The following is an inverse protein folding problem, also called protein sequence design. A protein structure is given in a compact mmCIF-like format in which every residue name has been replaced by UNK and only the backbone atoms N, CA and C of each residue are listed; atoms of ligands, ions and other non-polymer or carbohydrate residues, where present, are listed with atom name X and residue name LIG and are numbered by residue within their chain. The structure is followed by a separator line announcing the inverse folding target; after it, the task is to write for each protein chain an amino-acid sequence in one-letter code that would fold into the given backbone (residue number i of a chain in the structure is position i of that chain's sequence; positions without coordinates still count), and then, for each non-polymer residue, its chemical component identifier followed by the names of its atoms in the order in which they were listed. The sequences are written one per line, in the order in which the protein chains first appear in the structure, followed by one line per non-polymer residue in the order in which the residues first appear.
data_IF_606390392386
#
_entry.id   IF_606390392386
#
_cell.length_a   1.000
_cell.length_b   1.000
_cell.length_c   1.000
_cell.angle_alpha   90.00
_cell.angle_beta   90.00
_cell.angle_gamma   90.00
#
_symmetry.space_group_name_H-M   'P 1'
#
loop_
_entity.id
_entity.type
_entity.pdbx_description
1 polymer ?
#
# COMPACT_ATOMS: atom_id res chain seq x y z
N UNK A 1 -26.25 21.70 4.80
CA UNK A 1 -25.11 19.97 4.13
C UNK A 1 -23.40 20.67 4.56
N UNK A 2 -23.29 19.71 5.31
CA UNK A 2 -21.69 19.27 5.89
C UNK A 2 -20.63 19.22 4.64
N UNK A 3 -19.26 19.41 4.91
CA UNK A 3 -18.62 19.29 4.11
C UNK A 3 -18.23 18.46 3.12
N UNK A 4 -18.65 16.48 3.52
CA UNK A 4 -18.42 15.65 3.24
C UNK A 4 -19.57 15.89 1.73
N UNK A 5 -20.93 15.78 2.15
CA UNK A 5 -22.01 16.23 1.56
C UNK A 5 -21.50 17.15 0.32
N UNK A 6 -21.19 18.53 0.62
CA UNK A 6 -20.83 19.30 -0.51
C UNK A 6 -19.65 18.88 -1.37
N UNK A 7 -18.41 18.08 -0.75
CA UNK A 7 -17.39 17.32 -1.37
C UNK A 7 -17.69 16.26 -2.32
N UNK A 8 -18.95 15.52 -1.65
CA UNK A 8 -19.55 14.01 -2.84
C UNK A 8 -20.35 14.78 -3.89
N UNK A 9 -21.10 15.80 -3.90
CA UNK A 9 -21.79 16.56 -4.74
C UNK A 9 -20.94 17.57 -6.00
N UNK A 10 -19.51 17.45 -5.70
CA UNK A 10 -18.50 18.35 -6.49
C UNK A 10 -17.63 16.94 -6.99
N UNK A 11 -17.78 16.07 -6.54
CA UNK A 11 -17.38 14.79 -7.23
C UNK A 11 -17.97 13.96 -7.95
N UNK A 12 -19.39 14.16 -7.73
CA UNK A 12 -20.31 13.89 -8.97
C UNK A 12 -19.99 14.61 -10.17
N UNK A 13 -20.04 15.72 -10.14
CA UNK A 13 -19.97 17.23 -11.11
C UNK A 13 -18.74 16.69 -12.18
N UNK A 14 -17.66 16.45 -11.17
CA UNK A 14 -16.63 15.96 -11.72
C UNK A 14 -16.12 14.66 -12.18
N UNK A 15 -17.42 13.75 -12.13
CA UNK A 15 -17.34 12.39 -12.31
C UNK A 15 -17.13 11.77 -14.08
N UNK A 16 -16.50 11.39 -14.70
CA UNK A 16 -16.52 10.73 -15.67
C UNK A 16 -16.70 9.55 -16.73
N UNK A 17 -16.99 8.90 -17.27
CA UNK A 17 -17.61 7.58 -17.72
C UNK A 17 -16.50 6.99 -17.99
N UNK A 18 -15.56 7.33 -18.96
CA UNK A 18 -14.27 6.68 -18.95
C UNK A 18 -13.43 6.23 -17.79
N UNK A 19 -12.91 7.46 -16.74
CA UNK A 19 -12.27 6.92 -15.55
C UNK A 19 -13.19 6.11 -15.04
N UNK A 20 -14.86 6.00 -14.80
CA UNK A 20 -15.40 5.01 -14.28
C UNK A 20 -15.16 3.57 -14.51
N UNK A 21 -14.97 3.36 -15.83
CA UNK A 21 -14.68 2.41 -16.79
C UNK A 21 -13.19 1.55 -16.42
N UNK A 22 -12.44 2.56 -16.85
CA UNK A 22 -10.97 2.48 -16.31
C UNK A 22 -10.53 2.23 -14.89
N UNK A 23 -11.08 3.19 -14.11
CA UNK A 23 -10.98 2.87 -12.32
C UNK A 23 -11.90 1.17 -11.82
N UNK A 24 -13.11 1.04 -12.44
CA UNK A 24 -13.42 -0.53 -12.34
C UNK A 24 -12.99 -1.25 -12.91
N UNK A 25 -12.08 -1.67 -13.86
CA UNK A 25 -11.21 -2.63 -14.27
C UNK A 25 -10.11 -2.86 -13.60
N UNK A 26 -10.19 -2.05 -12.63
CA UNK A 26 -8.88 -2.23 -11.88
C UNK A 26 -8.91 -2.02 -10.06
N UNK A 27 -10.02 -2.12 -9.88
CA UNK A 27 -11.04 -2.09 -8.83
C UNK A 27 -11.97 -2.96 -8.70
N UNK A 28 -11.76 -4.33 -8.93
CA UNK A 28 -12.94 -5.32 -8.90
C UNK A 28 -13.81 -5.33 -7.90
N UNK A 29 -15.26 -5.41 -7.63
CA UNK A 29 -15.73 -5.20 -6.11
C UNK A 29 -16.38 -4.03 -5.30
N UNK A 30 -15.36 -2.99 -6.06
CA UNK A 30 -15.38 -1.65 -5.64
C UNK A 30 -16.97 -0.81 -6.19
N UNK A 31 -17.84 -0.62 -5.26
CA UNK A 31 -19.17 -0.30 -6.24
C UNK A 31 -19.34 1.30 -5.81
N UNK A 32 -18.92 1.75 -4.85
CA UNK A 32 -19.11 3.33 -4.47
C UNK A 32 -17.89 4.00 -4.97
N UNK A 33 -17.70 3.77 -6.09
CA UNK A 33 -16.99 4.66 -6.79
C UNK A 33 -17.71 5.60 -7.95
N UNK A 34 -17.18 7.03 -8.55
CA UNK A 34 -17.91 7.97 -9.00
C UNK A 34 -17.27 7.92 -10.07
N UNK A 35 -15.74 7.43 -10.52
CA UNK A 35 -15.10 7.60 -11.36
C UNK A 35 -14.53 9.18 -11.83
N UNK A 36 -13.60 10.04 -11.16
CA UNK A 36 -13.71 10.75 -10.54
C UNK A 36 -12.18 10.57 -11.14
N UNK A 37 -11.18 12.22 -11.87
CA UNK A 37 -10.03 12.18 -12.14
C UNK A 37 -8.97 12.29 -11.17
N UNK A 38 -7.75 12.00 -10.38
CA UNK A 38 -7.15 12.21 -9.22
C UNK A 38 -6.61 13.15 -9.64
N UNK A 39 -6.72 14.67 -10.74
CA UNK A 39 -6.10 15.69 -10.78
C UNK A 39 -7.40 16.51 -9.78
N UNK A 40 -8.51 15.62 -9.87
CA UNK A 40 -9.86 16.52 -9.36
C UNK A 40 -9.75 16.45 -7.72
N UNK A 41 -9.32 14.98 -7.81
CA UNK A 41 -9.05 14.69 -6.17
C UNK A 41 -8.15 15.66 -5.05
N UNK A 42 -6.98 15.56 -6.20
CA UNK A 42 -5.98 16.01 -5.46
C UNK A 42 -6.26 17.45 -4.90
N UNK A 43 -6.70 18.58 -6.17
CA UNK A 43 -7.28 19.55 -5.56
C UNK A 43 -8.47 19.74 -4.51
N UNK A 44 -8.98 18.64 -4.54
CA UNK A 44 -10.30 18.98 -3.78
C UNK A 44 -9.63 18.44 -2.28
N UNK A 45 -8.72 17.88 -2.09
CA UNK A 45 -7.55 17.91 -0.51
C UNK A 45 -7.23 19.21 -0.50
N UNK A 46 -6.66 19.41 -1.80
CA UNK A 46 -5.84 20.81 -0.99
C UNK A 46 -6.80 21.71 -1.22
N UNK A 47 -7.71 21.95 -1.81
CA UNK A 47 -8.90 22.96 -1.02
C UNK A 47 -9.49 23.21 0.09
N UNK A 48 -10.01 22.19 0.71
CA UNK A 48 -10.21 21.66 2.28
C UNK A 48 -8.89 21.91 3.06
N UNK A 49 -8.35 21.67 3.02
CA UNK A 49 -6.35 21.85 3.73
C UNK A 49 -6.41 23.49 3.95
N UNK A 50 -6.54 24.54 2.85
CA UNK A 50 -5.96 25.59 2.48
C UNK A 50 -7.45 26.48 3.11
N UNK A 51 -8.64 25.86 3.08
CA UNK A 51 -10.14 26.17 4.10
C UNK A 51 -9.43 26.54 5.55
N UNK A 52 -8.63 25.61 6.23
CA UNK A 52 -8.94 25.19 7.68
C UNK A 52 -9.58 24.16 7.95
N UNK A 53 -10.46 23.86 7.26
CA UNK A 53 -11.67 22.84 7.22
C UNK A 53 -11.41 20.94 7.51
N UNK A 54 -10.13 21.07 7.62
CA UNK A 54 -9.18 19.82 7.54
C UNK A 54 -9.84 18.75 8.65
N UNK A 55 -9.68 19.04 9.77
CA UNK A 55 -9.89 18.13 11.22
C UNK A 55 -11.51 18.72 11.17
N UNK A 56 -12.68 19.51 10.75
CA UNK A 56 -14.23 19.01 10.70
C UNK A 56 -14.37 18.28 9.16
N UNK A 57 -13.88 18.55 8.43
CA UNK A 57 -14.01 16.92 7.39
C UNK A 57 -13.71 15.99 7.82
N UNK A 58 -12.42 15.66 8.43
CA UNK A 58 -12.85 14.22 9.18
C UNK A 58 -13.00 13.80 10.17
N UNK A 59 -13.87 14.26 10.72
CA UNK A 59 -14.37 14.16 11.99
C UNK A 59 -16.12 13.80 10.99
N UNK A 60 -16.33 14.23 9.97
CA UNK A 60 -17.50 14.14 9.27
C UNK A 60 -17.14 12.50 8.81
N UNK A 61 -16.12 12.78 7.64
CA UNK A 61 -15.63 11.64 6.75
C UNK A 61 -15.53 10.30 7.61
N UNK A 62 -14.92 10.22 8.56
CA UNK A 62 -14.22 9.02 9.59
C UNK A 62 -15.33 8.69 10.37
N UNK A 63 -16.58 9.02 10.21
CA UNK A 63 -17.85 8.81 11.45
C UNK A 63 -18.58 7.39 10.94
N UNK A 64 -17.89 6.66 11.78
CA UNK A 64 -18.68 5.42 11.50
C UNK A 64 -20.04 5.13 11.51
N UNK A 65 -20.31 4.18 10.66
CA UNK A 65 -21.88 3.92 9.80
C UNK A 65 -21.57 5.28 8.85
N UNK A 66 -20.75 6.32 8.47
CA UNK A 66 -21.52 7.13 7.18
C UNK A 66 -21.13 6.58 6.01
N UNK A 67 -21.97 5.92 4.74
CA UNK A 67 -21.17 5.79 3.36
C UNK A 67 -20.28 6.80 3.18
N UNK A 68 -19.44 6.62 2.84
CA UNK A 68 -17.79 7.22 1.85
C UNK A 68 -18.14 6.80 0.54
N UNK A 69 -18.09 8.06 -0.13
CA UNK A 69 -17.44 7.39 -1.78
C UNK A 69 -15.92 7.04 -1.53
N UNK A 70 -15.68 5.75 -2.44
CA UNK A 70 -14.15 5.96 -3.10
C UNK A 70 -13.39 7.15 -3.10
N UNK A 71 -13.66 7.90 -3.84
CA UNK A 71 -13.01 9.01 -4.36
C UNK A 71 -13.22 10.10 -2.84
N UNK A 72 -14.06 10.09 -2.31
CA UNK A 72 -13.80 10.90 -1.17
C UNK A 72 -13.23 10.52 0.09
N UNK A 73 -12.97 9.16 -0.11
CA UNK A 73 -11.97 8.30 1.29
C UNK A 73 -10.81 8.29 0.63
N UNK A 74 -10.61 8.68 -0.48
CA UNK A 74 -9.05 9.21 -1.48
C UNK A 74 -8.90 10.51 -0.69
N UNK A 75 -9.74 11.52 -0.85
CA UNK A 75 -9.67 13.01 -0.40
C UNK A 75 -9.18 12.99 0.80
N UNK A 76 -9.85 11.73 1.93
CA UNK A 76 -9.87 11.95 3.05
C UNK A 76 -8.38 11.73 3.90
N UNK A 77 -7.92 10.56 3.14
CA UNK A 77 -6.64 10.06 2.79
C UNK A 77 -5.14 11.38 2.70
N UNK A 78 -5.92 11.94 1.67
CA UNK A 78 -4.82 13.04 1.28
C UNK A 78 -5.12 14.02 2.32
N UNK A 79 -5.69 14.45 3.09
CA UNK A 79 -6.01 15.37 3.98
C UNK A 79 -5.55 15.14 5.36
N UNK A 80 -5.59 13.78 5.67
CA UNK A 80 -4.95 13.79 6.91
C UNK A 80 -3.10 13.48 7.07
N UNK A 81 -2.66 13.55 5.02
CA UNK A 81 -1.44 13.51 5.06
C UNK A 81 -0.83 14.84 4.76
N UNK A 82 -1.57 15.81 4.84
CA UNK A 82 -1.51 17.21 4.82
C UNK A 82 -1.76 18.31 5.97
N UNK A 83 -2.59 17.77 6.74
CA UNK A 83 -2.94 18.30 7.66
C UNK A 83 -1.87 18.94 8.42
N UNK A 84 -1.17 20.51 8.50
CA UNK A 84 -0.34 20.72 8.91
C UNK A 84 -0.52 20.19 10.87
N UNK A 85 0.61 19.80 11.36
CA UNK A 85 0.61 19.47 13.06
C UNK A 85 2.25 19.46 12.83
N UNK A 86 2.06 20.05 14.31
CA UNK A 86 3.10 20.24 15.43
C UNK A 86 3.83 18.79 15.84
N UNK A 87 2.53 18.26 16.35
CA UNK A 87 2.60 16.92 16.79
C UNK A 87 2.30 15.63 15.57
N UNK A 88 3.57 15.03 16.36
CA UNK A 88 3.62 14.02 14.94
C UNK A 88 2.96 12.41 15.64
N UNK A 89 2.83 12.53 16.67
CA UNK A 89 2.17 11.53 16.97
C UNK A 89 0.54 11.74 17.32
N UNK A 90 0.22 13.03 17.36
CA UNK A 90 -1.53 12.81 17.19
C UNK A 90 -1.56 12.88 15.69
N UNK A 91 -0.74 12.86 14.56
CA UNK A 91 -0.96 12.33 13.20
C UNK A 91 -1.03 11.30 13.08
N UNK A 92 0.16 10.09 13.69
CA UNK A 92 -0.04 9.14 13.53
C UNK A 92 -1.12 8.74 13.84
N UNK A 93 -1.71 8.89 15.15
CA UNK A 93 -3.26 8.40 15.76
C UNK A 93 -4.43 8.85 14.63
N UNK A 94 -4.47 9.72 14.02
CA UNK A 94 -4.92 10.59 13.00
C UNK A 94 -5.15 9.34 11.63
N UNK A 95 -4.09 8.67 11.34
CA UNK A 95 -3.77 7.82 10.05
C UNK A 95 -4.14 6.70 10.98
N UNK A 96 -3.95 6.23 12.11
CA UNK A 96 -4.79 4.97 12.61
C UNK A 96 -6.11 4.94 12.51
N UNK A 97 -6.92 6.18 13.21
CA UNK A 97 -8.36 6.04 12.98
C UNK A 97 -8.92 6.46 11.39
N UNK A 98 -7.51 6.87 9.92
CA UNK A 98 -8.25 6.66 9.18
C UNK A 98 -8.03 4.96 8.39
N UNK A 99 -7.36 4.36 8.93
CA UNK A 99 -7.42 2.82 8.31
C UNK A 99 -8.58 1.81 8.01
N UNK A 100 -9.53 2.06 8.71
CA UNK A 100 -11.06 1.43 8.77
C UNK A 100 -11.70 2.39 6.78
N UNK A 101 -11.35 3.09 6.31
CA UNK A 101 -11.34 3.89 5.14
C UNK A 101 -10.82 2.88 4.29
N UNK A 102 -9.65 2.69 4.46
CA UNK A 102 -8.58 1.65 3.37
C UNK A 102 -8.71 0.76 3.15
N UNK A 103 -10.05 0.25 2.07
CA UNK A 103 -10.63 -0.92 1.59
C UNK A 103 -10.45 -1.02 0.37
N UNK A 104 -9.11 -0.96 -0.18
CA UNK A 104 -8.63 -1.54 -1.86
C UNK A 104 -7.26 -0.60 -1.70
N UNK A 105 -6.40 -0.87 -2.82
CA UNK A 105 -5.14 -0.67 -3.01
C UNK A 105 -5.23 0.88 -3.42
N UNK A 106 -6.12 1.54 -4.11
CA UNK A 106 -5.64 2.66 -4.60
C UNK A 106 -5.68 3.72 -3.45
N UNK A 107 -6.67 3.37 -2.35
CA UNK A 107 -7.34 4.15 -1.23
C UNK A 107 -5.65 4.29 -0.59
N UNK A 108 -4.80 2.51 -0.06
CA UNK A 108 -4.04 2.42 0.44
C UNK A 108 -2.53 3.49 -0.42
N UNK A 109 -2.41 3.34 -1.29
CA UNK A 109 -1.13 3.73 -2.13
C UNK A 109 -1.47 5.29 -2.50
N UNK A 110 -2.53 6.01 -2.40
CA UNK A 110 -2.64 7.09 -2.57
C UNK A 110 -2.43 7.29 -1.40
N UNK A 111 -2.96 7.27 -0.20
CA UNK A 111 -2.62 7.61 1.34
C UNK A 111 -1.38 7.46 1.39
N UNK A 112 -0.53 6.42 1.61
CA UNK A 112 0.88 5.88 1.99
C UNK A 112 1.85 6.87 1.05
N UNK A 113 1.91 7.05 0.27
CA UNK A 113 2.70 7.46 -0.44
C UNK A 113 2.38 9.36 -0.46
N UNK A 114 1.52 9.59 -0.06
CA UNK A 114 1.35 11.10 0.05
C UNK A 114 1.71 11.45 1.24
N UNK A 115 1.98 10.73 2.52
CA UNK A 115 2.43 10.51 3.74
C UNK A 115 3.77 11.10 4.09
N UNK A 116 4.21 12.10 3.21
CA UNK A 116 5.61 12.70 2.88
C UNK A 116 6.27 12.74 4.50
N UNK A 117 5.58 13.30 5.48
CA UNK A 117 6.03 13.39 7.00
C UNK A 117 6.79 12.20 7.30
N UNK A 118 6.25 11.02 6.91
CA UNK A 118 6.91 9.47 7.71
C UNK A 118 8.46 10.06 7.04
N UNK A 119 8.89 10.60 5.86
CA UNK A 119 10.40 10.49 5.30
C UNK A 119 11.06 11.18 6.16
N UNK A 120 10.70 12.71 6.38
CA UNK A 120 11.51 13.35 7.54
C UNK A 120 11.62 12.95 9.06
N UNK A 121 10.76 12.09 9.19
CA UNK A 121 10.74 11.41 10.53
C UNK A 121 10.63 10.16 11.07
N UNK A 122 11.41 9.29 10.10
CA UNK A 122 11.52 7.93 9.79
C UNK A 122 11.42 7.35 11.45
N UNK A 123 12.56 7.80 12.34
CA UNK A 123 12.46 7.02 13.52
C UNK A 123 10.94 7.29 13.98
N UNK A 124 10.93 8.31 14.48
CA UNK A 124 9.86 8.18 15.30
C UNK A 124 8.39 7.62 14.70
N UNK A 125 8.08 7.31 13.08
CA UNK A 125 7.42 6.84 12.52
C UNK A 125 7.72 5.41 12.30
N UNK A 126 8.35 5.11 12.48
CA UNK A 126 9.24 3.53 12.25
C UNK A 126 8.26 2.45 13.32
N UNK A 127 7.77 2.55 14.36
CA UNK A 127 7.10 1.80 14.97
C UNK A 127 5.92 1.79 14.52
N UNK A 128 4.75 2.62 14.49
CA UNK A 128 3.78 2.77 13.76
C UNK A 128 3.53 2.14 12.42
N UNK A 129 4.55 2.14 11.70
CA UNK A 129 4.71 0.84 10.63
C UNK A 129 5.11 -0.14 10.56
N UNK A 130 6.17 -0.59 11.46
CA UNK A 130 6.29 -2.05 11.94
C UNK A 130 4.64 -2.63 12.59
N UNK A 131 3.96 -2.01 13.11
CA UNK A 131 2.81 -1.89 13.96
C UNK A 131 2.03 -2.35 12.66
N UNK A 132 1.88 -2.01 11.94
CA UNK A 132 1.13 -2.11 10.53
C UNK A 132 1.42 -3.20 9.80
N UNK A 133 2.58 -3.89 9.49
CA UNK A 133 3.32 -4.61 8.96
C UNK A 133 2.97 -5.69 9.79
N UNK A 134 2.40 -5.46 11.06
CA UNK A 134 2.79 -7.04 11.98
C UNK A 134 1.25 -7.18 12.50
N UNK A 135 -0.18 -6.32 11.65
CA UNK A 135 -1.02 -6.52 12.26
C UNK A 135 -1.46 -8.10 12.03
N UNK A 136 -1.49 -8.76 10.81
CA UNK A 136 -1.98 -10.02 10.87
C UNK A 136 -1.62 -10.88 12.32
N UNK A 137 -0.95 -10.61 13.27
CA UNK A 137 -0.43 -11.16 14.58
C UNK A 137 -1.99 -10.85 15.51
N UNK A 138 -3.16 -10.03 15.16
CA UNK A 138 -4.21 -10.36 16.00
C UNK A 138 -4.70 -11.21 15.35
N UNK A 139 -5.13 -11.51 14.18
CA UNK A 139 -5.72 -12.81 13.94
C UNK A 139 -5.19 -13.73 12.93
N UNK A 140 -4.10 -14.48 13.83
CA UNK A 140 -3.23 -15.95 13.23
C UNK A 140 -3.82 -16.33 12.53
N UNK A 141 -5.04 -17.00 12.72
CA UNK A 141 -6.32 -17.79 11.87
C UNK A 141 -6.53 -17.35 10.50
N UNK A 142 -6.93 -15.97 10.10
CA UNK A 142 -7.50 -15.16 9.26
C UNK A 142 -6.57 -13.97 9.17
N UNK A 143 -5.43 -14.07 8.08
CA UNK A 143 -4.32 -13.14 8.10
C UNK A 143 -5.19 -11.85 7.16
N UNK A 144 -5.79 -12.43 6.57
CA UNK A 144 -6.57 -11.86 5.23
C UNK A 144 -7.33 -10.64 5.41
N UNK A 145 -7.63 -10.84 6.84
CA UNK A 145 -8.59 -9.63 7.93
C UNK A 145 -7.15 -8.06 7.95
N UNK A 146 -5.87 -8.70 8.06
CA UNK A 146 -5.22 -7.53 8.05
C UNK A 146 -4.28 -6.90 6.76
N UNK A 147 -4.43 -7.71 5.55
CA UNK A 147 -4.54 -6.87 4.68
C UNK A 147 -4.58 -5.53 4.24
N UNK A 148 -5.32 -4.75 4.37
CA UNK A 148 -5.17 -3.40 4.03
C UNK A 148 -4.41 -2.71 5.08
N UNK A 149 -4.29 -2.92 6.27
CA UNK A 149 -3.65 -2.37 7.48
C UNK A 149 -1.79 -2.79 6.89
N UNK A 150 -1.71 -4.15 6.45
CA UNK A 150 -0.08 -4.45 6.38
C UNK A 150 -0.06 -3.85 4.93
N UNK A 151 -0.71 -4.18 4.04
CA UNK A 151 -0.11 -3.46 2.72
C UNK A 151 0.10 -1.75 2.63
N UNK A 152 -1.04 -1.13 3.83
CA UNK A 152 -0.40 0.71 4.58
C UNK A 152 1.49 0.47 4.87
N UNK A 153 2.09 -0.42 5.60
CA UNK A 153 2.88 -0.90 5.84
C UNK A 153 3.80 -0.95 4.94
N UNK A 154 3.32 -2.06 3.96
CA UNK A 154 4.74 -2.22 3.07
C UNK A 154 4.51 -0.94 2.18
N UNK A 155 3.72 -0.15 1.86
CA UNK A 155 3.75 0.61 0.56
C UNK A 155 4.54 2.13 1.39
N UNK A 156 4.36 2.20 3.10
CA UNK A 156 4.93 2.89 3.84
C UNK A 156 6.66 2.78 3.77
N UNK A 157 6.95 1.55 3.72
CA UNK A 157 7.92 0.88 3.74
C UNK A 157 8.82 1.67 2.22
N UNK A 158 8.12 0.88 1.12
CA UNK A 158 8.42 1.29 0.07
C UNK A 158 8.50 3.12 -0.60
N UNK A 159 7.45 3.70 -0.10
CA UNK A 159 7.49 5.37 -0.05
C UNK A 159 8.68 6.00 0.90
N UNK A 160 8.80 5.47 1.78
CA UNK A 160 9.69 6.60 2.69
C UNK A 160 10.73 5.98 3.17
N UNK A 161 10.81 4.60 3.12
CA UNK A 161 12.00 4.44 3.94
C UNK A 161 13.12 2.81 3.22
N UNK A 162 13.09 3.00 1.41
CA UNK A 162 13.99 3.17 0.65
C UNK A 162 15.21 3.87 0.53
N UNK A 163 15.80 3.70 1.72
CA UNK A 163 16.92 4.44 1.36
C UNK A 163 18.47 3.01 2.62
N UNK A 164 19.56 3.86 2.02
CA UNK A 164 20.73 2.65 2.85
C UNK A 164 20.65 2.25 4.15
N UNK A 165 20.56 3.45 5.11
CA UNK A 165 20.79 3.21 6.47
C UNK A 165 19.46 2.46 7.11
N UNK A 166 18.56 2.71 5.96
CA UNK A 166 17.06 1.63 6.83
C UNK A 166 16.90 0.27 5.93
N UNK A 167 18.04 -0.11 5.15
CA UNK A 167 17.05 -1.67 4.35
C UNK A 167 17.70 -3.05 5.30
N UNK A 168 19.00 -2.64 6.63
CA UNK A 168 18.31 -3.99 7.23
C UNK A 168 17.25 -4.39 8.32
N UNK A 169 16.54 -2.99 8.83
CA UNK A 169 15.41 -2.52 9.77
C UNK A 169 14.42 -3.06 8.92
N UNK A 170 14.11 -2.45 7.70
CA UNK A 170 12.88 -3.07 6.63
C UNK A 170 12.93 -4.23 6.10
N UNK A 171 14.05 -5.16 6.06
CA UNK A 171 13.73 -6.15 5.31
C UNK A 171 13.87 -7.20 6.24
N UNK A 172 14.65 -6.99 7.60
CA UNK A 172 13.30 -7.49 9.32
C UNK A 172 12.02 -7.52 9.17
N UNK A 173 11.95 -6.21 9.30
CA UNK A 173 10.56 -5.94 9.09
C UNK A 173 9.64 -7.28 8.32
N UNK A 174 9.95 -7.08 7.18
CA UNK A 174 9.33 -7.74 5.73
C UNK A 174 9.71 -9.43 5.91
N UNK A 175 10.16 -9.47 6.19
CA UNK A 175 11.31 -11.06 6.92
C UNK A 175 10.20 -11.45 8.06
N UNK A 176 9.46 -10.99 8.53
CA UNK A 176 8.42 -11.20 9.77
C UNK A 176 7.60 -11.91 9.21
N UNK A 177 6.81 -13.14 10.00
CA UNK A 177 5.60 -13.96 9.83
C UNK A 177 5.00 -13.41 9.26
N UNK A 178 4.43 -12.22 9.80
CA UNK A 178 2.97 -11.58 10.10
C UNK A 178 3.08 -11.27 8.50
N UNK A 179 3.60 -10.10 8.03
CA UNK A 179 3.49 -9.72 6.82
C UNK A 179 3.48 -10.55 5.52
N UNK A 180 4.45 -11.69 5.78
CA UNK A 180 4.34 -12.88 4.99
C UNK A 180 2.92 -13.74 4.72
N UNK A 181 2.61 -14.00 6.22
CA UNK A 181 1.36 -14.83 5.90
C UNK A 181 0.28 -14.39 5.41
N UNK A 182 0.07 -12.78 5.23
CA UNK A 182 -0.74 -11.46 4.01
C UNK A 182 -0.16 -11.97 3.20
N UNK A 183 0.79 -11.91 2.26
CA UNK A 183 1.19 -12.05 1.33
C UNK A 183 0.82 -13.50 0.32
N UNK A 184 0.44 -14.50 1.78
CA UNK A 184 0.54 -15.88 1.20
C UNK A 184 -0.66 -16.08 0.80
N UNK A 185 -1.57 -15.36 1.95
CA UNK A 185 -2.80 -15.62 1.69
C UNK A 185 -3.97 -14.55 1.17
N UNK A 186 -3.24 -13.45 0.18
CA UNK A 186 -3.74 -12.11 -0.29
C UNK A 186 -3.23 -12.20 -1.66
N UNK A 187 -3.98 -11.86 -2.57
CA UNK A 187 -3.28 -11.42 -3.72
C UNK A 187 -2.40 -10.04 -3.53
N UNK A 188 -3.63 -9.07 -2.47
CA UNK A 188 -2.82 -7.78 -2.78
C UNK A 188 -1.87 -7.57 -1.88
N UNK A 189 -1.89 -8.38 -0.96
CA UNK A 189 -0.75 -8.58 -0.09
C UNK A 189 0.46 -8.83 -0.61
N UNK A 190 0.58 -9.84 -1.28
CA UNK A 190 1.71 -10.29 -1.86
C UNK A 190 2.16 -9.22 -3.06
N UNK A 191 1.49 -8.81 -3.73
CA UNK A 191 1.61 -7.31 -4.37
C UNK A 191 2.30 -6.22 -3.79
N UNK A 192 1.72 -6.17 -2.51
CA UNK A 192 2.53 -5.15 -1.45
C UNK A 192 3.91 -5.65 -1.46
N UNK A 193 4.14 -7.06 -0.84
CA UNK A 193 5.45 -6.98 -0.90
C UNK A 193 6.55 -7.00 -1.68
N UNK A 194 5.58 -7.86 -2.25
CA UNK A 194 6.87 -7.20 -4.23
C UNK A 194 7.54 -6.55 -4.47
N UNK A 195 6.39 -5.28 -4.65
CA UNK A 195 6.82 -4.31 -4.86
C UNK A 195 7.43 -3.08 -4.17
N UNK A 196 7.64 -3.41 -2.36
CA UNK A 196 8.30 -2.97 -1.73
C UNK A 196 9.90 -3.86 -1.81
N UNK A 197 9.51 -4.93 -1.77
CA UNK A 197 11.14 -5.47 -2.29
C UNK A 197 11.62 -5.04 -3.40
N UNK A 198 11.03 -4.42 -4.55
CA UNK A 198 11.35 -3.92 -6.05
C UNK A 198 11.87 -3.22 -5.66
N UNK A 199 11.63 -2.03 -4.93
CA UNK A 199 12.20 -0.30 -4.37
C UNK A 199 12.98 -0.74 -4.09
N UNK A 200 12.87 -1.44 -2.52
CA UNK A 200 14.64 -1.71 -1.92
C UNK A 200 15.63 -2.26 -3.14
N UNK A 201 15.44 -3.08 -4.08
CA UNK A 201 16.23 -3.45 -4.77
C UNK A 201 16.77 -2.48 -5.77
N UNK A 202 16.14 -1.39 -5.79
CA UNK A 202 17.01 0.11 -6.31
C UNK A 202 18.32 0.19 -5.76
N UNK A 203 17.94 0.24 -4.44
CA UNK A 203 19.10 1.08 -3.11
C UNK A 203 20.70 0.18 -3.10
N UNK A 204 19.70 -1.09 -3.29
CA UNK A 204 21.14 -2.07 -2.74
C UNK A 204 20.33 -3.81 -3.90
N UNK A 205 20.84 -3.79 -4.99
CA UNK A 205 20.59 -5.12 -5.58
C UNK A 205 20.89 -6.45 -5.54
N UNK A 206 21.95 -6.46 -5.18
CA UNK A 206 22.98 -7.90 -4.49
C UNK A 206 22.37 -8.02 -3.44
N UNK A 207 22.24 -7.19 -2.41
CA UNK A 207 21.41 -7.53 -0.60
C UNK A 207 20.32 -7.78 -0.84
N UNK A 208 19.30 -6.94 -2.11
CA UNK A 208 17.75 -7.80 -2.37
C UNK A 208 17.53 -9.10 -2.71
N UNK A 209 18.50 -9.35 -3.12
CA UNK A 209 18.85 -11.29 -4.50
C UNK A 209 19.14 -11.95 -3.07
N UNK A 210 20.20 -11.38 -2.63
CA UNK A 210 20.76 -12.78 -1.45
C UNK A 210 19.50 -12.96 -0.28
N UNK A 211 18.68 -11.61 0.13
CA UNK A 211 17.86 -11.42 1.05
C UNK A 211 16.23 -12.55 0.23
N UNK A 212 16.11 -12.20 -0.78
CA UNK A 212 14.65 -13.07 -1.09
C UNK A 212 15.47 -14.13 -1.69
N UNK A 213 16.69 -14.65 -1.82
CA UNK A 213 17.02 -16.40 -2.36
C UNK A 213 16.97 -16.91 -0.45
N UNK A 214 17.51 -16.47 0.37
CA UNK A 214 17.37 -16.63 1.82
C UNK A 214 15.95 -17.08 2.36
N UNK A 215 15.16 -16.11 2.05
CA UNK A 215 13.34 -16.43 2.17
C UNK A 215 12.87 -17.33 1.56
N UNK A 216 13.54 -17.88 0.41
CA UNK A 216 12.74 -18.58 -0.64
C UNK A 216 13.07 -20.34 -0.19
N UNK A 217 14.60 -20.20 0.39
CA UNK A 217 15.59 -21.33 0.84
C UNK A 217 15.17 -22.00 2.08
N UNK A 218 14.67 -20.74 3.14
CA UNK A 218 13.92 -21.02 4.29
C UNK A 218 12.62 -21.08 4.39
N UNK A 219 12.21 -21.23 3.13
CA UNK A 219 10.72 -21.38 3.08
C UNK A 219 9.99 -20.68 3.42
N UNK A 220 9.96 -19.70 3.93
CA UNK A 220 9.46 -18.56 4.68
C UNK A 220 8.42 -17.79 3.54
N UNK A 221 8.85 -17.40 2.58
CA UNK A 221 8.05 -16.94 1.17
C UNK A 221 7.39 -17.82 0.14
N UNK A 222 5.99 -17.77 -0.14
CA UNK A 222 5.63 -18.41 -1.07
C UNK A 222 6.15 -18.43 -2.55
N UNK A 223 6.14 -19.37 -3.35
CA UNK A 223 6.99 -18.86 -4.51
C UNK A 223 5.71 -18.17 -5.60
N UNK A 224 4.85 -18.06 -5.34
CA UNK A 224 3.71 -16.95 -6.17
C UNK A 224 4.18 -15.68 -5.62
N UNK A 225 4.32 -15.40 -4.54
CA UNK A 225 4.82 -13.99 -4.12
C UNK A 225 6.62 -13.76 -4.37
N UNK A 226 7.54 -14.93 -4.67
CA UNK A 226 9.13 -14.44 -4.61
C UNK A 226 8.96 -14.41 -6.09
N UNK A 227 7.99 -14.94 -7.06
CA UNK A 227 7.92 -14.92 -8.52
C UNK A 227 7.53 -13.80 -8.71
N UNK A 228 6.36 -12.95 -8.59
CA UNK A 228 5.86 -11.33 -8.05
C UNK A 228 7.17 -10.44 -7.80
N UNK A 229 7.89 -10.25 -6.92
CA UNK A 229 9.06 -9.91 -6.39
C UNK A 229 9.75 -9.79 -7.92
N UNK A 230 10.42 -10.80 -8.47
CA UNK A 230 11.56 -11.27 -9.83
C UNK A 230 10.89 -10.49 -10.85
N UNK A 231 9.68 -10.69 -10.89
CA UNK A 231 8.80 -9.81 -12.18
C UNK A 231 8.82 -8.38 -12.16
N UNK A 232 8.28 -7.83 -10.50
CA UNK A 232 8.29 -6.52 -10.70
C UNK A 232 10.05 -6.01 -10.70
N UNK A 233 11.18 -6.49 -10.54
CA UNK A 233 12.41 -6.17 -10.69
C UNK A 233 12.57 -6.37 -11.96
N UNK A 234 11.91 -7.26 -13.06
CA UNK A 234 12.28 -7.46 -14.50
C UNK A 234 11.49 -6.14 -15.40
N UNK A 235 10.72 -5.98 -14.55
CA UNK A 235 9.45 -4.89 -15.18
C UNK A 235 9.93 -3.15 -14.77
N UNK A 236 11.04 -2.95 -14.01
CA UNK A 236 11.86 -1.88 -13.65
C UNK A 236 12.91 -1.97 -15.08
N UNK A 237 12.67 -0.25 -15.01
CA UNK A 237 13.62 0.71 -16.45
C UNK A 237 15.19 0.37 -15.45
N UNK A 238 15.39 0.53 -13.95
CA UNK A 238 16.50 1.18 -13.38
C UNK A 238 17.87 -0.25 -13.23
N UNK A 239 17.04 -1.46 -14.12
CA UNK A 239 18.11 -2.72 -13.85
C UNK A 239 18.10 -2.96 -15.36
N UNK A 240 19.83 -3.10 -15.37
CA UNK A 240 20.02 -3.93 -17.15
C UNK A 240 19.85 -5.03 -17.10
N UNK A 241 19.99 -5.29 -18.61
CA UNK A 241 19.66 -6.31 -19.50
C UNK A 241 20.01 -7.80 -18.76
N UNK A 242 21.19 -7.57 -18.21
CA UNK A 242 22.34 -8.68 -17.65
C UNK A 242 21.99 -8.78 -16.31
N UNK A 243 21.41 -7.62 -15.65
CA UNK A 243 21.40 -8.47 -14.15
C UNK A 243 20.11 -8.69 -14.05
N UNK A 244 19.02 -8.95 -14.91
CA UNK A 244 17.63 -9.24 -15.31
C UNK A 244 17.72 -11.04 -15.50
N UNK A 245 18.67 -11.16 -16.41
CA UNK A 245 18.98 -12.36 -16.76
C UNK A 245 19.71 -13.05 -15.46
N UNK A 246 20.51 -12.61 -14.87
CA UNK A 246 21.27 -13.00 -13.81
C UNK A 246 20.06 -13.37 -12.65
N UNK A 247 19.11 -12.49 -12.27
CA UNK A 247 18.42 -12.61 -11.32
C UNK A 247 17.22 -13.68 -11.55
N UNK A 248 17.09 -13.89 -12.86
CA UNK A 248 16.34 -15.66 -13.15
C UNK A 248 16.99 -16.65 -13.21
N UNK A 249 17.83 -16.29 -14.13
CA UNK A 249 18.83 -17.63 -13.66
C UNK A 249 19.65 -18.25 -12.21
N UNK A 250 19.91 -16.95 -10.85
CA UNK A 250 19.82 -17.23 -9.73
C UNK A 250 18.73 -17.90 -9.33
N UNK A 251 16.92 -17.85 -9.11
CA UNK A 251 16.07 -17.97 -8.85
C UNK A 251 15.07 -19.18 -9.78
N UNK A 252 15.31 -19.58 -10.50
CA UNK A 252 15.06 -21.08 -12.01
C UNK A 252 15.41 -22.10 -10.98
N UNK A 253 16.33 -22.56 -10.88
CA UNK A 253 16.28 -23.89 -9.74
C UNK A 253 15.61 -23.53 -8.20
N UNK A 254 15.13 -22.81 -7.52
CA UNK A 254 14.48 -22.19 -6.66
C UNK A 254 13.40 -22.46 -6.38
N UNK A 255 13.09 -22.12 -7.37
CA UNK A 255 11.57 -21.74 -7.52
C UNK A 255 10.74 -23.63 -8.18
N UNK A 256 9.75 -23.99 -8.09
CA UNK A 256 8.90 -24.76 -8.91
C UNK A 256 8.48 -24.60 -10.16
N UNK A 257 8.45 -25.25 -10.86
CA UNK A 257 8.67 -24.94 -12.10
C UNK A 257 6.72 -24.38 -12.59
N UNK A 258 5.95 -25.25 -12.04
CA UNK A 258 4.50 -25.02 -11.68
C UNK A 258 4.03 -24.31 -10.50
N UNK A 259 3.19 -23.36 -10.74
CA UNK A 259 2.69 -23.45 -8.97
C UNK A 259 0.93 -23.88 -9.59
N UNK A 260 0.35 -24.41 -7.87
CA UNK A 260 -0.80 -24.88 -8.26
C UNK A 260 -1.80 -23.90 -8.42
N UNK A 261 -3.00 -24.16 -9.07
CA UNK A 261 -4.31 -23.08 -9.76
C UNK A 261 -4.76 -22.28 -8.03
N UNK A 262 -4.81 -23.20 -7.42
CA UNK A 262 -5.94 -23.10 -5.90
C UNK A 262 -5.10 -22.38 -5.10
N UNK A 263 -3.72 -21.83 -5.04
CA UNK A 263 -3.05 -21.20 -4.05
C UNK A 263 -4.12 -19.40 -3.77
N UNK A 264 -4.30 -19.18 -2.36
CA UNK A 264 -5.20 -18.17 -2.26
C UNK A 264 -4.56 -16.68 -2.30
N UNK A 265 -3.26 -16.38 -2.05
CA UNK A 265 -2.74 -15.37 -3.01
C UNK A 265 -2.89 -15.39 -4.33
N UNK A 266 -3.49 -16.39 -5.16
CA UNK A 266 -3.80 -15.93 -6.82
C UNK A 266 -4.95 -14.59 -7.20
N UNK A 267 -4.28 -13.95 -8.91
CA UNK A 267 -5.26 -12.84 -8.83
C UNK A 267 -6.59 -13.38 -8.98
N UNK A 268 -7.54 -12.55 -8.66
CA UNK A 268 -8.81 -12.85 -8.46
C UNK A 268 -9.10 -12.91 -9.79
N UNK A 269 -9.86 -13.68 -10.56
CA UNK A 269 -10.70 -14.03 -11.86
C UNK A 269 -11.69 -12.69 -12.05
N UNK A 270 -11.49 -12.15 -12.71
CA UNK A 270 -12.37 -10.46 -13.20
C UNK A 270 -13.49 -10.82 -13.37
#
# INVERSE_FOLDING_TARGET
MDLLDALTLRLKAAAHPSYFATVGAQLPGVDNRLGVPMGVVRSAAKDILRSGSGDAFLEEALRPGRPVMHEAALVAGLVVCGLPTRDFAAKLELAQRFLPAVTNWAICDTFATGFHEVRARREEAFDFVASLCRRAGEAPEAPERALWPTRVGLVLVLAHYAHADWLDRVRELMADPRPLAVARTTYYGSMGWAWAHQVLSVVDSAGAADFLEGLVRSEKIDPLTARRSIRKIRESYRASAEEKEALVARFRPLLPARIEKDVPNRKPDL
#
